data_IF_669363405765
#
_entry.id   IF_669363405765
#
_cell.length_a   1.000
_cell.length_b   1.000
_cell.length_c   1.000
_cell.angle_alpha   90.00
_cell.angle_beta   90.00
_cell.angle_gamma   90.00
#
_symmetry.space_group_name_H-M   'P 1'
#
loop_
_entity.id
_entity.type
_entity.pdbx_description
1 polymer ?
#
# COMPACT_ATOMS: atom_id res chain seq x y z
N UNK A 1 -23.56 -24.26 -2.66
CA UNK A 1 -23.95 -23.72 -4.15
C UNK A 1 -22.50 -22.90 -4.44
N UNK A 2 -21.79 -24.00 -5.50
CA UNK A 2 -20.39 -23.26 -6.15
C UNK A 2 -20.68 -21.95 -6.22
N UNK A 3 -20.53 -20.65 -6.50
CA UNK A 3 -20.68 -19.62 -6.83
C UNK A 3 -19.55 -20.03 -8.31
N UNK A 4 -20.18 -20.15 -9.58
CA UNK A 4 -19.42 -19.62 -10.99
C UNK A 4 -18.10 -18.98 -10.59
N UNK A 5 -17.35 -19.40 -11.46
CA UNK A 5 -15.83 -18.42 -11.85
C UNK A 5 -15.50 -17.63 -10.75
N UNK A 6 -15.24 -18.10 -9.68
CA UNK A 6 -14.46 -17.88 -8.24
C UNK A 6 -13.35 -18.42 -8.00
N UNK A 7 -12.72 -19.72 -8.90
CA UNK A 7 -11.89 -20.24 -8.65
C UNK A 7 -11.21 -20.06 -9.90
N UNK A 8 -12.00 -21.16 -11.01
CA UNK A 8 -11.49 -21.21 -12.57
C UNK A 8 -11.57 -19.72 -13.36
N UNK A 9 -11.10 -19.65 -13.97
CA UNK A 9 -11.16 -18.28 -15.22
C UNK A 9 -12.06 -18.65 -15.99
N UNK A 10 -12.50 -17.12 -16.13
CA UNK A 10 -13.94 -17.41 -17.84
C UNK A 10 -13.30 -17.64 -18.73
N UNK A 11 -14.40 -18.46 -19.76
CA UNK A 11 -13.51 -18.40 -21.12
C UNK A 11 -13.55 -17.14 -22.09
N UNK A 12 -14.59 -15.76 -21.72
CA UNK A 12 -14.35 -14.75 -22.14
C UNK A 12 -12.90 -13.77 -21.73
N UNK A 13 -12.84 -13.65 -20.52
CA UNK A 13 -11.97 -12.68 -20.19
C UNK A 13 -10.59 -13.95 -19.77
N UNK A 14 -10.17 -14.90 -19.69
CA UNK A 14 -9.02 -15.60 -19.03
C UNK A 14 -8.53 -15.57 -17.59
N UNK A 15 -9.41 -14.79 -16.60
CA UNK A 15 -9.25 -14.57 -15.32
C UNK A 15 -10.57 -15.17 -15.06
N UNK A 16 -10.64 -14.69 -13.41
CA UNK A 16 -11.59 -15.19 -11.83
C UNK A 16 -12.01 -13.65 -11.40
N UNK A 17 -13.39 -13.80 -11.54
CA UNK A 17 -13.81 -12.43 -10.48
C UNK A 17 -13.39 -12.00 -10.03
N UNK A 18 -12.72 -12.06 -8.80
CA UNK A 18 -11.80 -11.73 -8.23
C UNK A 18 -10.72 -10.84 -8.41
N UNK A 19 -10.20 -11.81 -9.50
CA UNK A 19 -9.14 -10.85 -10.00
C UNK A 19 -9.38 -9.62 -11.07
N UNK A 20 -10.89 -9.96 -11.50
CA UNK A 20 -11.02 -8.08 -12.56
C UNK A 20 -11.88 -7.58 -11.24
N UNK A 21 -12.51 -8.19 -10.53
CA UNK A 21 -12.54 -7.08 -9.18
C UNK A 21 -11.49 -6.24 -8.47
N UNK A 22 -10.26 -6.99 -8.33
CA UNK A 22 -9.41 -6.10 -7.93
C UNK A 22 -9.10 -4.90 -8.95
N UNK A 23 -8.82 -5.83 -10.15
CA UNK A 23 -8.33 -4.63 -11.64
C UNK A 23 -9.04 -3.38 -11.45
N UNK A 24 -10.35 -3.56 -11.47
CA UNK A 24 -11.29 -2.35 -11.26
C UNK A 24 -11.04 -1.63 -10.52
N UNK A 25 -10.78 -1.86 -8.91
CA UNK A 25 -10.80 -1.44 -8.31
C UNK A 25 -9.43 -0.72 -8.03
N UNK A 26 -8.45 -1.50 -8.35
CA UNK A 26 -6.95 -0.21 -8.68
C UNK A 26 -6.90 0.55 -9.67
N UNK A 27 -7.67 0.65 -11.03
CA UNK A 27 -7.73 1.17 -11.48
C UNK A 27 -8.72 2.79 -10.94
N UNK A 28 -9.15 2.38 -10.17
CA UNK A 28 -10.40 3.39 -9.28
C UNK A 28 -9.41 4.12 -8.64
N UNK A 29 -8.77 3.51 -7.94
CA UNK A 29 -7.78 3.99 -6.79
C UNK A 29 -6.85 5.19 -7.63
N UNK A 30 -6.02 4.16 -8.57
CA UNK A 30 -5.04 5.07 -9.68
C UNK A 30 -5.51 6.49 -10.26
N UNK A 31 -7.17 6.47 -10.18
CA UNK A 31 -8.09 7.86 -11.04
C UNK A 31 -7.90 8.71 -9.16
N UNK A 32 -8.30 8.17 -8.31
CA UNK A 32 -8.17 8.82 -7.31
C UNK A 32 -6.64 9.43 -6.92
N UNK A 33 -5.83 9.05 -6.32
CA UNK A 33 -4.44 9.64 -6.58
C UNK A 33 -3.93 10.34 -7.44
N UNK A 34 -4.22 9.81 -8.51
CA UNK A 34 -4.35 10.92 -10.17
C UNK A 34 -4.51 12.44 -10.05
N UNK A 35 -5.80 12.45 -9.03
CA UNK A 35 -6.66 13.76 -9.22
C UNK A 35 -6.25 14.32 -8.19
N UNK A 36 -5.62 14.28 -6.73
CA UNK A 36 -4.91 14.32 -6.22
C UNK A 36 -3.20 15.06 -6.66
N UNK A 37 -2.51 14.26 -7.19
CA UNK A 37 -1.29 14.36 -7.71
C UNK A 37 -1.68 15.55 -8.96
N UNK A 38 -2.04 15.73 -9.35
CA UNK A 38 -2.80 16.77 -10.38
C UNK A 38 -3.27 17.90 -9.66
N UNK A 39 -4.07 18.29 -8.44
CA UNK A 39 -4.11 19.23 -7.97
C UNK A 39 -2.33 19.35 -7.08
N UNK A 40 -1.91 18.63 -6.56
CA UNK A 40 -0.38 19.04 -6.17
C UNK A 40 0.18 20.42 -7.09
N UNK A 41 0.02 19.32 -8.67
CA UNK A 41 0.89 20.18 -9.59
C UNK A 41 0.70 21.60 -9.95
N UNK A 42 -1.11 21.86 -9.82
CA UNK A 42 -1.54 23.16 -9.96
C UNK A 42 -1.47 24.05 -9.11
N UNK A 43 -1.25 23.05 -7.94
CA UNK A 43 -1.18 24.13 -6.31
C UNK A 43 0.30 24.95 -6.85
N UNK A 44 1.26 23.74 -6.93
CA UNK A 44 3.11 24.36 -7.16
C UNK A 44 3.11 25.04 -8.07
N UNK A 45 2.68 24.90 -9.74
CA UNK A 45 2.70 25.62 -10.55
C UNK A 45 2.07 26.85 -10.30
N UNK A 46 1.04 27.06 -9.74
CA UNK A 46 0.04 28.40 -9.55
C UNK A 46 0.77 29.21 -7.96
N UNK A 47 2.16 28.94 -7.80
CA UNK A 47 2.47 29.58 -6.62
C UNK A 47 4.07 30.26 -7.18
N UNK A 48 4.47 31.82 -6.60
CA UNK A 48 5.18 32.36 -6.77
C UNK A 48 6.67 32.20 -6.08
N UNK A 49 5.95 31.23 -4.76
CA UNK A 49 7.22 30.67 -4.15
C UNK A 49 6.79 29.43 -3.53
N UNK A 50 7.35 28.16 -3.74
CA UNK A 50 6.54 26.48 -3.17
C UNK A 50 8.00 26.30 -1.89
N UNK A 51 7.38 25.82 -0.91
CA UNK A 51 8.61 25.35 -0.22
C UNK A 51 9.01 24.48 -0.74
N UNK A 52 10.51 24.18 -0.69
CA UNK A 52 11.21 22.85 -0.71
C UNK A 52 11.24 21.95 0.41
N UNK A 53 11.02 20.80 0.07
CA UNK A 53 10.43 19.83 0.44
C UNK A 53 11.79 19.21 1.21
N UNK A 54 12.68 19.07 1.27
CA UNK A 54 14.27 18.79 1.67
C UNK A 54 14.06 19.58 2.84
N UNK A 55 13.76 20.88 2.87
CA UNK A 55 13.91 21.87 3.83
C UNK A 55 13.28 21.65 5.31
N UNK A 56 11.85 21.03 4.67
CA UNK A 56 11.01 20.59 6.12
C UNK A 56 10.83 19.29 6.09
N UNK A 57 11.11 18.18 5.38
CA UNK A 57 11.08 16.71 5.50
C UNK A 57 12.37 16.31 5.77
N UNK A 58 12.37 15.33 6.48
CA UNK A 58 13.52 14.61 6.96
C UNK A 58 13.71 13.86 5.90
N UNK A 59 14.66 13.52 4.87
CA UNK A 59 15.00 12.60 3.75
C UNK A 59 15.22 11.40 3.96
N UNK A 60 16.18 11.12 4.97
CA UNK A 60 16.91 9.88 5.74
C UNK A 60 15.41 8.72 6.07
N UNK A 61 15.05 9.63 7.05
CA UNK A 61 13.79 8.83 8.07
C UNK A 61 12.63 8.16 6.39
N UNK A 62 12.48 9.46 5.45
CA UNK A 62 11.96 8.95 4.44
C UNK A 62 12.23 7.73 3.73
N UNK A 63 13.37 7.84 3.32
CA UNK A 63 14.34 6.76 2.69
C UNK A 63 14.07 5.38 3.15
N UNK A 64 14.62 5.56 4.72
CA UNK A 64 14.15 4.51 5.47
C UNK A 64 12.68 4.02 5.30
N UNK A 65 11.83 4.69 5.35
CA UNK A 65 10.50 4.39 4.87
C UNK A 65 10.15 3.50 3.88
N UNK A 66 10.50 3.95 2.79
CA UNK A 66 10.69 3.47 1.58
C UNK A 66 11.21 2.38 1.54
N UNK A 67 11.81 2.05 1.66
CA UNK A 67 12.70 0.40 1.90
C UNK A 67 11.86 -0.25 2.91
N UNK A 68 11.22 -0.24 3.86
CA UNK A 68 10.25 -0.84 4.77
C UNK A 68 9.60 -1.11 3.74
N UNK A 69 8.60 -0.31 2.77
CA UNK A 69 7.83 -0.75 1.66
C UNK A 69 8.19 -1.81 0.35
N UNK A 70 9.12 -1.42 0.03
CA UNK A 70 9.49 -2.27 -0.90
C UNK A 70 10.31 -3.48 -0.62
N UNK A 71 10.47 -3.33 0.53
CA UNK A 71 11.41 -4.78 1.61
C UNK A 71 9.77 -5.80 2.21
N UNK A 72 8.85 -5.16 1.91
CA UNK A 72 7.78 -5.51 2.73
C UNK A 72 6.82 -5.93 1.14
N UNK A 73 7.23 -5.53 0.01
CA UNK A 73 6.35 -5.76 -1.51
C UNK A 73 7.00 -6.99 -1.39
N UNK A 74 8.58 -7.44 -1.14
CA UNK A 74 9.35 -8.46 -1.62
C UNK A 74 8.93 -9.80 -1.12
N UNK A 75 8.69 -9.60 0.52
CA UNK A 75 8.05 -10.39 1.32
C UNK A 75 6.74 -11.30 0.83
N UNK A 76 6.10 -10.07 0.62
CA UNK A 76 4.40 -10.25 0.02
C UNK A 76 4.54 -11.56 -1.08
N UNK A 77 5.29 -11.29 -2.39
CA UNK A 77 5.33 -11.65 -3.46
C UNK A 77 6.24 -13.29 -2.70
N UNK A 78 7.20 -13.63 -1.81
CA UNK A 78 8.02 -14.51 -1.59
C UNK A 78 6.57 -15.14 -0.53
N UNK A 79 5.83 -14.34 -0.20
CA UNK A 79 4.44 -15.05 0.20
C UNK A 79 3.83 -16.33 -0.10
N UNK A 80 3.58 -15.25 -1.52
CA UNK A 80 2.65 -16.20 -2.59
C UNK A 80 2.88 -17.34 -3.06
N UNK A 81 4.62 -16.75 -3.57
CA UNK A 81 4.92 -18.01 -4.30
C UNK A 81 5.62 -19.59 -3.75
N UNK A 82 5.60 -19.26 -1.63
CA UNK A 82 5.47 -20.43 -0.84
C UNK A 82 4.04 -21.07 -0.68
N UNK A 83 3.08 -20.20 -0.93
CA UNK A 83 1.80 -21.22 -1.04
C UNK A 83 1.80 -21.89 -2.44
N UNK A 84 2.36 -21.86 -3.82
CA UNK A 84 2.40 -22.22 -5.18
C UNK A 84 3.59 -23.40 -5.04
N UNK A 85 4.49 -23.59 -4.26
CA UNK A 85 5.26 -24.37 -3.45
C UNK A 85 4.76 -25.71 -2.71
N UNK A 86 3.63 -25.32 -1.87
CA UNK A 86 3.00 -26.07 -0.75
C UNK A 86 3.74 -25.98 0.32
N UNK A 87 4.36 -25.10 0.56
CA UNK A 87 5.46 -24.71 1.57
C UNK A 87 4.19 -23.47 2.60
N UNK A 88 3.21 -24.11 3.30
CA UNK A 88 2.84 -23.29 4.33
C UNK A 88 3.59 -22.57 5.15
N UNK A 89 4.29 -23.69 6.12
CA UNK A 89 5.38 -22.77 6.86
C UNK A 89 5.73 -21.38 6.41
N UNK A 90 7.06 -21.41 5.07
CA UNK A 90 7.32 -20.36 4.49
C UNK A 90 6.25 -19.06 3.98
N UNK A 91 5.22 -19.04 3.99
CA UNK A 91 3.85 -18.29 3.45
C UNK A 91 3.38 -17.60 4.71
N UNK A 92 3.53 -17.98 6.04
CA UNK A 92 3.20 -17.36 7.12
C UNK A 92 4.64 -16.69 7.92
N UNK A 93 5.59 -17.43 7.76
CA UNK A 93 7.33 -16.69 7.67
C UNK A 93 7.01 -14.91 6.84
N UNK A 94 6.93 -15.33 5.92
CA UNK A 94 7.43 -14.38 5.17
C UNK A 94 5.88 -13.34 4.92
N UNK A 95 4.76 -13.78 5.53
CA UNK A 95 3.63 -12.65 5.29
C UNK A 95 3.46 -12.24 6.66
N UNK A 96 4.18 -12.72 7.85
CA UNK A 96 4.44 -11.96 8.58
C UNK A 96 5.53 -10.95 8.96
N UNK A 97 6.46 -10.86 8.10
CA UNK A 97 7.57 -9.94 7.99
C UNK A 97 6.81 -9.24 6.81
N UNK A 98 6.20 -9.39 6.46
CA UNK A 98 5.32 -7.88 5.57
C UNK A 98 4.79 -6.94 6.50
N UNK A 99 3.77 -8.13 7.65
CA UNK A 99 3.18 -7.43 8.51
C UNK A 99 4.36 -6.38 9.36
N UNK A 100 4.92 -6.70 9.91
CA UNK A 100 6.13 -6.76 10.53
C UNK A 100 6.87 -5.26 9.86
N UNK A 101 7.14 -5.04 9.29
CA UNK A 101 7.78 -3.91 7.84
C UNK A 101 6.75 -3.15 7.90
N UNK A 102 5.34 -3.13 7.13
CA UNK A 102 4.24 -2.38 7.37
C UNK A 102 4.06 -1.32 8.65
N UNK A 103 3.99 -2.30 9.88
CA UNK A 103 4.23 -1.63 10.99
C UNK A 103 5.17 -0.73 11.38
N UNK A 104 6.68 -1.06 10.72
CA UNK A 104 7.75 -0.16 10.66
C UNK A 104 7.41 0.67 10.31
N UNK A 105 6.97 1.06 9.02
CA UNK A 105 6.69 2.07 8.40
C UNK A 105 5.52 2.87 8.81
N UNK A 106 4.63 2.62 9.52
CA UNK A 106 3.81 3.28 10.23
C UNK A 106 4.25 4.18 11.56
N UNK A 107 5.09 3.39 12.30
CA UNK A 107 5.65 3.75 13.50
C UNK A 107 6.77 5.49 12.86
N UNK A 108 7.72 4.79 11.74
CA UNK A 108 8.35 6.11 11.58
C UNK A 108 7.45 7.51 11.09
N UNK A 109 6.52 7.19 10.43
CA UNK A 109 5.56 7.94 9.94
C UNK A 109 4.92 8.78 11.21
N UNK A 110 4.40 8.20 12.28
CA UNK A 110 3.93 8.29 13.11
C UNK A 110 5.11 9.33 14.31
N UNK A 111 6.20 9.18 14.08
CA UNK A 111 7.42 9.98 15.11
C UNK A 111 7.49 11.02 13.43
N UNK A 112 7.20 11.20 12.47
CA UNK A 112 7.43 12.07 11.62
C UNK A 112 6.23 13.36 11.70
N UNK A 113 5.27 12.63 12.04
CA UNK A 113 4.23 13.38 11.95
C UNK A 113 3.88 14.16 13.39
N UNK A 114 4.57 13.54 14.47
CA UNK A 114 4.30 14.06 15.71
C UNK A 114 5.23 15.04 15.80
N UNK A 115 6.53 15.10 15.28
CA UNK A 115 7.59 15.98 15.22
C UNK A 115 7.49 17.35 14.26
N UNK A 116 6.23 17.29 13.48
CA UNK A 116 5.96 17.98 12.51
C UNK A 116 4.81 18.65 13.37
N UNK A 117 3.95 18.34 13.77
CA UNK A 117 3.25 18.83 14.75
C UNK A 117 3.60 19.79 16.15
N UNK A 118 4.50 18.88 16.78
CA UNK A 118 5.11 19.87 18.00
C UNK A 118 6.31 20.93 17.49
N UNK A 119 6.55 21.52 16.06
CA UNK A 119 6.71 22.50 15.09
C UNK A 119 6.05 23.38 14.79
N UNK A 120 4.52 23.36 15.39
CA UNK A 120 3.74 24.04 14.95
C UNK A 120 3.07 24.00 13.42
N UNK A 121 3.49 22.98 12.31
CA UNK A 121 3.45 22.42 10.98
C UNK A 121 2.12 22.08 10.94
N UNK A 122 0.85 22.30 10.72
CA UNK A 122 -0.24 21.88 10.48
C UNK A 122 -0.30 21.84 9.09
N UNK A 123 -1.73 20.89 8.54
CA UNK A 123 -2.49 21.39 7.36
C UNK A 123 -3.16 22.45 7.34
N UNK A 124 -3.34 23.14 7.98
CA UNK A 124 -4.10 24.60 7.81
C UNK A 124 -2.76 25.39 7.45
N UNK A 125 -1.46 25.50 8.14
CA UNK A 125 -0.68 26.65 7.95
C UNK A 125 0.20 27.00 6.52
N UNK A 126 -0.20 25.81 5.22
CA UNK A 126 -0.33 26.35 4.12
C UNK A 126 -0.41 24.84 3.23
N UNK A 127 -0.69 25.74 2.13
CA UNK A 127 -1.23 24.75 0.88
C UNK A 127 -0.71 23.60 0.75
N UNK A 128 1.24 23.51 0.79
CA UNK A 128 2.13 22.46 0.92
C UNK A 128 1.76 21.26 1.82
N UNK A 129 2.05 22.08 3.21
CA UNK A 129 1.04 20.70 4.15
C UNK A 129 -0.23 20.51 4.34
N UNK A 130 -1.22 21.23 3.53
CA UNK A 130 -2.44 20.73 3.53
C UNK A 130 -2.65 19.69 2.42
N UNK A 131 -1.65 19.55 1.44
CA UNK A 131 -1.78 18.65 -0.09
C UNK A 131 -1.49 17.51 0.45
N UNK A 132 0.21 17.85 1.17
CA UNK A 132 1.15 16.57 1.91
C UNK A 132 0.12 15.42 3.40
N UNK A 133 -0.17 16.46 3.67
CA UNK A 133 -0.92 15.45 5.07
C UNK A 133 -2.29 14.88 4.38
N UNK A 134 -2.97 15.09 3.42
CA UNK A 134 -4.28 14.52 2.87
C UNK A 134 -3.46 14.03 2.06
N UNK A 135 -2.47 13.56 1.12
CA UNK A 135 -1.85 12.43 0.24
C UNK A 135 -1.44 11.66 1.03
N UNK A 136 -0.55 12.05 1.68
CA UNK A 136 0.03 10.86 2.88
C UNK A 136 -0.70 10.29 4.11
N UNK A 137 -1.46 11.24 4.49
CA UNK A 137 -2.57 10.43 5.20
C UNK A 137 -4.01 9.22 5.32
N UNK A 138 -4.19 9.79 3.73
CA UNK A 138 -4.36 9.12 2.62
C UNK A 138 -4.36 7.56 2.51
N UNK A 139 -2.60 7.48 2.20
CA UNK A 139 -2.06 6.72 2.05
C UNK A 139 -1.67 5.97 3.25
N UNK A 140 -1.52 6.22 4.47
CA UNK A 140 -1.49 5.65 5.44
C UNK A 140 -2.91 4.85 6.09
N UNK A 141 -4.45 5.01 5.31
CA UNK A 141 -5.04 4.67 5.66
C UNK A 141 -5.65 3.52 4.58
N UNK A 142 -4.93 3.46 3.76
CA UNK A 142 -4.65 2.34 2.31
C UNK A 142 -3.66 1.12 3.14
N UNK A 143 -2.52 1.67 3.57
CA UNK A 143 -1.60 1.10 4.46
C UNK A 143 -2.71 -0.13 5.59
N UNK A 144 -2.95 0.78 6.27
CA UNK A 144 -3.69 0.05 7.55
C UNK A 144 -4.58 -0.96 6.70
N UNK A 145 -5.58 -0.38 6.28
CA UNK A 145 -6.56 -0.99 5.63
C UNK A 145 -6.04 -2.86 5.18
N UNK A 146 -4.84 -2.33 4.20
CA UNK A 146 -3.86 -3.52 3.67
C UNK A 146 -3.62 -4.56 4.87
N UNK A 147 -3.25 -4.21 5.92
CA UNK A 147 -2.46 -4.61 7.32
C UNK A 147 -3.53 -5.51 7.67
N UNK A 148 -4.39 -4.90 7.66
CA UNK A 148 -6.24 -5.72 8.16
C UNK A 148 -6.43 -7.11 7.29
N UNK A 149 -6.14 -6.65 6.34
CA UNK A 149 -6.81 -7.74 5.31
C UNK A 149 -5.48 -8.71 5.41
N UNK A 150 -4.17 -8.31 5.82
CA UNK A 150 -2.90 -9.37 5.31
C UNK A 150 -3.34 -10.26 6.63
N UNK A 151 -3.19 -9.65 8.19
CA UNK A 151 -3.81 -10.35 9.11
C UNK A 151 -4.75 -10.78 8.73
N UNK A 152 -5.67 -10.56 8.77
CA UNK A 152 -7.08 -11.94 8.59
C UNK A 152 -6.68 -12.89 7.85
N UNK A 153 -5.76 -12.88 6.58
CA UNK A 153 -5.77 -13.74 6.22
C UNK A 153 -4.30 -14.78 6.58
N UNK A 154 -3.61 -14.39 7.63
CA UNK A 154 -2.69 -14.54 8.10
C UNK A 154 -3.28 -15.84 9.46
N UNK A 155 -4.18 -15.09 10.41
CA UNK A 155 -4.57 -15.48 11.34
C UNK A 155 -5.55 -16.39 11.21
N UNK A 156 -7.12 -15.83 11.10
CA UNK A 156 -8.14 -16.39 10.89
C UNK A 156 -8.16 -17.24 9.72
N UNK A 157 -8.18 -16.46 8.20
CA UNK A 157 -8.29 -17.07 7.08
C UNK A 157 -7.73 -18.35 6.43
N UNK A 158 -6.10 -18.38 7.40
CA UNK A 158 -5.18 -19.80 7.32
C UNK A 158 -6.33 -21.20 7.50
N UNK A 159 -7.35 -21.18 7.78
CA UNK A 159 -7.63 -22.14 7.93
C UNK A 159 -8.68 -22.26 6.90
N UNK A 160 -8.38 -21.79 5.70
CA UNK A 160 -9.02 -21.93 4.29
C UNK A 160 -8.15 -22.68 3.48
N UNK A 161 -6.84 -22.40 3.74
CA UNK A 161 -5.78 -23.31 3.47
C UNK A 161 -6.25 -25.20 3.13
N UNK A 162 -6.37 -25.41 4.65
CA UNK A 162 -6.77 -27.18 4.50
C UNK A 162 -8.52 -26.93 3.74
N UNK A 163 -8.97 -26.52 3.92
CA UNK A 163 -10.45 -26.80 3.01
C UNK A 163 -10.45 -26.47 1.84
N UNK A 164 -9.79 -25.26 0.88
CA UNK A 164 -9.79 -25.15 -0.26
C UNK A 164 -8.64 -24.52 -0.78
N UNK A 165 -7.56 -24.84 -0.80
CA UNK A 165 -6.27 -24.27 -0.99
C UNK A 165 -6.29 -23.50 -2.20
N UNK A 166 -6.49 -23.79 -3.43
CA UNK A 166 -6.64 -23.12 -4.93
C UNK A 166 -7.53 -21.78 -4.42
N UNK A 167 -8.09 -21.54 -3.94
CA UNK A 167 -8.72 -20.08 -3.21
C UNK A 167 -8.44 -19.64 -2.41
N UNK A 168 -7.65 -20.27 -1.66
CA UNK A 168 -6.77 -19.67 -0.92
C UNK A 168 -5.63 -18.68 -1.32
N UNK A 169 -4.72 -19.15 -2.61
CA UNK A 169 -4.00 -19.20 -3.12
C UNK A 169 -4.45 -17.43 -3.79
N UNK A 170 -5.70 -17.93 -4.77
CA UNK A 170 -6.01 -16.73 -5.66
C UNK A 170 -6.22 -15.55 -5.03
N UNK A 171 -6.87 -16.16 -3.60
CA UNK A 171 -7.09 -14.58 -2.86
C UNK A 171 -5.76 -14.16 -2.08
N UNK A 172 -4.74 -14.81 -2.13
CA UNK A 172 -3.36 -13.95 -1.94
C UNK A 172 -3.27 -12.95 -2.69
N UNK A 173 -3.01 -13.61 -3.49
CA UNK A 173 -2.52 -12.95 -4.92
C UNK A 173 -3.21 -11.59 -4.66
N UNK A 174 -4.73 -11.77 -4.74
CA UNK A 174 -5.53 -10.82 -4.96
C UNK A 174 -5.03 -9.48 -3.80
N UNK A 175 -4.69 -10.28 -2.58
CA UNK A 175 -4.36 -9.11 -1.34
C UNK A 175 -3.40 -8.69 -2.14
N UNK A 176 -2.09 -9.36 -2.50
CA UNK A 176 -0.89 -9.24 -2.86
C UNK A 176 -0.56 -7.63 -4.06
N UNK A 177 -1.54 -8.13 -5.02
CA UNK A 177 -1.94 -7.31 -6.17
C UNK A 177 -2.16 -6.05 -5.17
N UNK A 178 -3.21 -5.74 -4.43
CA UNK A 178 -3.44 -4.31 -3.79
C UNK A 178 -2.15 -3.65 -2.99
N UNK A 179 -1.62 -5.12 -2.36
CA UNK A 179 -0.07 -4.62 -1.39
C UNK A 179 0.83 -3.70 -2.31
N UNK A 180 1.15 -4.42 -3.54
CA UNK A 180 2.31 -3.89 -4.01
C UNK A 180 1.35 -2.69 -5.31
N UNK A 181 0.18 -2.39 -5.39
CA UNK A 181 -0.60 -1.04 -5.67
C UNK A 181 -0.21 -0.20 -4.37
N UNK A 182 -0.42 -0.25 -3.18
CA UNK A 182 -0.29 0.46 -2.47
C UNK A 182 1.34 1.23 -2.08
N UNK A 183 2.74 0.45 -1.97
CA UNK A 183 4.03 0.51 -2.16
C UNK A 183 4.31 1.32 -3.46
N UNK A 184 3.62 1.20 -4.61
CA UNK A 184 4.12 1.69 -5.82
C UNK A 184 3.50 3.34 -5.96
N UNK A 185 2.12 3.68 -5.07
CA UNK A 185 2.01 4.68 -4.82
C UNK A 185 2.68 5.63 -3.95
N UNK A 186 3.25 5.18 -2.83
CA UNK A 186 4.29 5.33 -2.43
C UNK A 186 5.71 5.92 -2.86
N UNK A 187 6.08 4.76 -4.02
CA UNK A 187 7.02 5.03 -4.79
C UNK A 187 6.97 6.45 -5.44
N UNK A 188 5.98 6.78 -6.17
CA UNK A 188 5.40 8.40 -6.67
C UNK A 188 5.77 9.63 -5.74
N UNK A 189 4.67 9.05 -4.35
CA UNK A 189 4.83 10.05 -3.31
C UNK A 189 6.22 10.79 -2.62
N UNK A 190 6.85 9.75 -2.30
CA UNK A 190 8.25 10.03 -2.06
C UNK A 190 9.35 10.86 -2.56
N UNK A 191 9.66 10.93 -4.45
CA UNK A 191 10.22 11.94 -4.89
C UNK A 191 9.33 13.40 -4.72
N UNK A 192 8.27 13.40 -5.27
CA UNK A 192 7.35 14.31 -5.25
C UNK A 192 7.33 15.24 -4.14
N UNK A 193 7.22 14.41 -2.89
CA UNK A 193 7.10 15.70 -1.56
C UNK A 193 9.01 15.87 -1.26
N UNK A 194 9.30 14.75 -1.18
CA UNK A 194 10.84 14.89 -0.24
C UNK A 194 12.13 15.34 -1.25
N UNK A 195 12.03 14.95 -1.88
CA UNK A 195 13.23 15.17 -3.60
C UNK A 195 12.38 16.62 -4.12
N UNK A 196 11.12 16.42 -4.89
CA UNK A 196 11.19 17.97 -5.48
C UNK A 196 10.69 18.82 -5.07
#
# INVERSE_FOLDING_TARGET
MDIPFTVKDRPDTGLYNGKLGIWLFLASEVMLFGGLFSAYVFLRTGAESWPVGSDILNVPMATLNTMFLITSSVTMVMSWASLKLNDFGKFKMYLGFTILLAFGFLVVKYFEYTAKFDHHLYPSTNNFLGIYFTMTGLHVLHVVGGIIVIFYFLVPGSKMWQSDPDRFVNRIEIVGLYWHFVDLVWIFLFPVFYLL
#
